data_IF_092380553202
#
_entry.id   IF_092380553202
#
_cell.length_a   1.000
_cell.length_b   1.000
_cell.length_c   1.000
_cell.angle_alpha   90.00
_cell.angle_beta   90.00
_cell.angle_gamma   90.00
#
_symmetry.space_group_name_H-M   'P 1'
#
loop_
_entity.id
_entity.type
_entity.pdbx_description
1 polymer ?
#
# COMPACT_ATOMS: atom_id res chain seq x y z
N UNK A 1 9.70 -18.80 -0.70
CA UNK A 1 10.84 -19.34 -1.15
C UNK A 1 10.68 -20.65 -0.41
N UNK A 2 10.45 -20.83 0.95
CA UNK A 2 10.94 -21.97 2.15
C UNK A 2 10.06 -23.56 1.66
N UNK A 3 9.07 -23.64 0.64
CA UNK A 3 9.04 -25.27 -0.78
C UNK A 3 10.56 -25.08 -1.22
N UNK A 4 10.57 -24.71 -2.07
CA UNK A 4 11.81 -24.63 -2.88
C UNK A 4 13.04 -25.04 -2.24
N UNK A 5 13.36 -24.20 -1.00
CA UNK A 5 14.62 -24.66 -0.31
C UNK A 5 14.63 -26.27 -0.15
N UNK A 6 13.17 -26.63 0.43
CA UNK A 6 13.26 -28.00 0.49
C UNK A 6 13.72 -29.25 -0.24
N UNK A 7 13.59 -28.74 -1.51
CA UNK A 7 13.57 -29.62 -2.97
C UNK A 7 15.07 -29.00 -3.21
N UNK A 8 15.77 -28.56 -2.51
CA UNK A 8 17.26 -28.07 -3.40
C UNK A 8 18.06 -28.68 -2.14
N UNK A 9 17.55 -28.81 -1.41
CA UNK A 9 18.84 -29.27 0.05
C UNK A 9 18.20 -30.77 -0.22
N UNK A 10 17.57 -31.62 -0.80
CA UNK A 10 17.25 -33.10 -0.97
C UNK A 10 18.75 -33.36 -1.60
N UNK A 11 19.10 -34.97 -1.49
CA UNK A 11 20.33 -35.28 -1.80
C UNK A 11 20.15 -35.20 -3.64
N UNK A 12 21.29 -35.02 -4.44
CA UNK A 12 21.35 -35.43 -5.85
C UNK A 12 20.24 -36.51 -6.34
N UNK A 13 20.89 -37.89 -5.35
CA UNK A 13 20.01 -38.75 -5.27
C UNK A 13 18.18 -39.20 -5.06
N UNK A 14 17.95 -37.96 -4.84
CA UNK A 14 16.62 -38.29 -4.55
C UNK A 14 15.56 -37.24 -4.88
N UNK A 15 16.66 -36.56 -6.44
CA UNK A 15 16.44 -35.23 -7.11
C UNK A 15 16.41 -33.88 -7.08
N UNK A 16 16.96 -34.06 -5.28
CA UNK A 16 17.59 -32.21 -5.25
C UNK A 16 18.87 -31.67 -5.82
N UNK A 17 19.44 -30.91 -4.65
CA UNK A 17 21.15 -30.45 -5.38
C UNK A 17 22.10 -30.66 -4.21
N UNK A 18 21.35 -31.13 -3.35
CA UNK A 18 22.68 -31.36 -2.12
C UNK A 18 23.20 -29.91 -1.36
N UNK A 19 22.27 -29.06 -1.66
CA UNK A 19 22.75 -27.38 -1.23
C UNK A 19 21.95 -27.46 -0.09
N UNK A 20 22.85 -26.93 1.26
CA UNK A 20 22.11 -26.18 2.32
C UNK A 20 21.62 -25.00 1.77
N UNK A 21 20.21 -24.84 2.87
CA UNK A 21 18.84 -23.39 2.55
C UNK A 21 19.29 -23.37 3.73
N UNK A 22 18.92 -21.72 3.69
CA UNK A 22 18.52 -21.02 4.90
C UNK A 22 17.61 -19.51 4.39
N UNK A 23 16.76 -19.57 5.17
CA UNK A 23 15.94 -17.98 5.00
C UNK A 23 15.77 -17.03 6.27
N UNK A 24 15.60 -16.28 5.73
CA UNK A 24 15.31 -15.02 6.83
C UNK A 24 13.50 -14.85 6.88
N UNK A 25 12.52 -15.45 7.87
CA UNK A 25 10.84 -15.17 8.10
C UNK A 25 10.45 -13.85 9.11
N UNK A 26 9.82 -13.20 8.02
CA UNK A 26 8.91 -12.46 8.67
C UNK A 26 7.45 -12.93 9.30
N UNK A 27 7.17 -13.53 8.57
CA UNK A 27 5.61 -14.25 9.02
C UNK A 27 5.59 -15.78 9.69
N UNK A 28 5.63 -15.57 10.82
CA UNK A 28 6.01 -17.16 11.94
C UNK A 28 4.83 -17.90 11.22
N UNK A 29 3.84 -17.57 11.41
CA UNK A 29 3.00 -18.86 10.83
C UNK A 29 3.14 -19.13 9.62
N UNK A 30 3.40 -18.61 8.42
CA UNK A 30 3.81 -18.82 7.17
C UNK A 30 4.90 -19.94 7.02
N UNK A 31 5.76 -19.94 7.63
CA UNK A 31 7.11 -20.64 8.14
C UNK A 31 7.14 -21.67 9.00
N UNK A 32 5.87 -21.92 9.71
CA UNK A 32 5.68 -22.99 10.31
C UNK A 32 4.78 -23.66 9.83
N UNK A 33 3.65 -23.80 8.96
CA UNK A 33 2.74 -24.13 8.36
C UNK A 33 4.15 -24.82 6.72
N UNK A 34 5.21 -24.05 6.49
CA UNK A 34 5.71 -24.53 5.11
C UNK A 34 7.08 -25.72 5.47
N UNK A 35 7.58 -25.50 7.32
CA UNK A 35 8.53 -26.14 7.97
C UNK A 35 9.75 -26.18 6.65
N UNK A 36 10.15 -25.04 6.45
CA UNK A 36 11.34 -24.81 5.98
C UNK A 36 12.31 -25.48 6.02
N UNK A 37 13.75 -25.96 5.44
CA UNK A 37 15.03 -26.68 6.31
C UNK A 37 15.57 -25.98 7.33
N UNK A 38 15.53 -25.05 7.39
CA UNK A 38 16.13 -23.92 8.49
C UNK A 38 16.05 -22.58 8.18
N UNK A 39 15.43 -21.48 9.13
CA UNK A 39 14.91 -20.50 8.93
C UNK A 39 15.23 -19.39 10.26
N UNK A 40 15.55 -18.63 10.35
CA UNK A 40 16.00 -17.27 11.32
C UNK A 40 14.22 -16.88 11.32
N UNK A 41 13.71 -16.45 12.10
CA UNK A 41 12.19 -15.98 12.72
C UNK A 41 12.71 -14.45 13.23
N UNK A 42 12.63 -13.24 12.23
CA UNK A 42 13.15 -12.32 13.08
C UNK A 42 11.72 -11.05 13.59
N UNK A 43 11.61 -10.44 14.31
CA UNK A 43 10.76 -9.68 14.93
C UNK A 43 10.64 -8.37 13.92
N UNK A 44 10.78 -8.37 12.20
CA UNK A 44 10.58 -7.10 12.01
C UNK A 44 9.26 -6.66 11.29
N UNK A 45 9.40 -5.45 10.72
CA UNK A 45 7.93 -5.44 9.94
C UNK A 45 8.02 -5.82 8.48
N UNK A 46 7.32 -6.10 7.89
CA UNK A 46 7.27 -6.68 6.14
C UNK A 46 7.99 -6.01 5.79
N UNK A 47 8.69 -5.89 4.43
CA UNK A 47 9.77 -5.35 3.66
C UNK A 47 10.61 -4.59 4.63
N UNK A 48 11.21 -5.39 5.54
CA UNK A 48 12.77 -5.11 6.48
C UNK A 48 13.17 -6.19 7.14
N UNK A 49 13.21 -7.39 5.90
CA UNK A 49 14.08 -8.27 6.47
C UNK A 49 15.31 -8.68 7.37
N UNK A 50 16.25 -7.31 7.07
CA UNK A 50 17.36 -7.42 7.78
C UNK A 50 17.35 -6.52 9.23
N UNK A 51 16.05 -5.65 9.30
CA UNK A 51 15.80 -4.59 10.67
C UNK A 51 16.01 -3.48 10.15
N UNK A 52 16.20 -2.76 10.85
CA UNK A 52 16.06 -0.74 11.07
C UNK A 52 16.98 -0.15 9.61
N UNK A 53 16.67 1.04 8.71
CA UNK A 53 17.39 1.30 8.14
C UNK A 53 18.48 1.97 8.77
N UNK A 54 19.66 1.90 7.90
CA UNK A 54 21.27 2.63 8.33
C UNK A 54 21.42 1.91 9.94
N UNK A 55 20.76 0.73 10.45
CA UNK A 55 21.67 -0.34 11.33
C UNK A 55 22.15 -1.47 10.48
N UNK A 56 23.77 -1.17 10.23
CA UNK A 56 24.37 -2.16 9.96
C UNK A 56 24.84 -2.48 10.84
N UNK A 57 24.89 -2.73 11.91
CA UNK A 57 25.19 -3.55 12.86
C UNK A 57 24.24 -4.66 13.18
N UNK A 58 23.01 -4.37 12.99
CA UNK A 58 22.10 -5.08 13.20
C UNK A 58 21.96 -6.14 11.72
N UNK A 59 21.90 -5.16 11.01
CA UNK A 59 21.25 -5.98 9.38
C UNK A 59 22.38 -6.73 9.18
N UNK A 60 24.01 -6.78 9.47
CA UNK A 60 24.93 -7.79 9.38
C UNK A 60 24.71 -8.90 10.83
N UNK A 61 24.51 -8.36 11.38
CA UNK A 61 24.27 -9.54 12.71
C UNK A 61 22.89 -10.88 12.04
N UNK A 62 21.74 -10.17 11.56
CA UNK A 62 21.13 -10.98 11.11
C UNK A 62 21.23 -11.63 10.08
N UNK A 63 22.23 -11.11 8.87
CA UNK A 63 22.57 -12.44 8.11
C UNK A 63 23.72 -13.04 9.03
N UNK A 64 24.64 -13.27 9.45
CA UNK A 64 25.63 -13.77 10.32
C UNK A 64 24.59 -14.74 11.12
N UNK A 65 23.54 -14.57 11.56
CA UNK A 65 22.64 -15.59 12.62
C UNK A 65 22.18 -15.94 11.32
N UNK A 66 21.77 -15.58 10.60
CA UNK A 66 20.98 -16.64 9.28
C UNK A 66 21.70 -17.47 8.60
N UNK A 67 22.86 -17.16 8.24
CA UNK A 67 23.93 -18.11 7.72
C UNK A 67 24.63 -19.18 8.25
N UNK A 68 24.38 -18.42 10.02
CA UNK A 68 25.12 -19.72 10.13
C UNK A 68 24.47 -20.78 10.85
N UNK A 69 22.72 -20.69 10.40
CA UNK A 69 22.05 -22.14 10.64
C UNK A 69 22.81 -22.80 9.31
N UNK A 70 23.63 -22.64 8.75
CA UNK A 70 24.18 -23.58 7.84
C UNK A 70 24.63 -24.65 8.00
N UNK A 71 24.82 -24.38 9.72
CA UNK A 71 25.74 -25.86 10.23
C UNK A 71 24.82 -26.44 11.45
N UNK A 72 23.30 -26.35 10.85
CA UNK A 72 22.60 -26.84 12.31
C UNK A 72 21.84 -28.19 11.17
N UNK A 73 22.30 -28.98 11.69
CA UNK A 73 22.18 -30.72 11.48
C UNK A 73 20.75 -31.29 11.64
N UNK A 74 19.16 -30.20 12.20
CA UNK A 74 18.70 -30.74 12.44
C UNK A 74 17.32 -29.88 11.17
N UNK A 75 16.77 -30.55 10.75
CA UNK A 75 15.49 -29.64 10.13
C UNK A 75 14.25 -30.29 9.79
N UNK A 76 13.25 -29.93 10.17
CA UNK A 76 13.18 -28.32 10.14
C UNK A 76 13.79 -27.99 11.43
N UNK A 77 14.12 -26.63 10.85
CA UNK A 77 14.36 -25.69 11.89
C UNK A 77 13.92 -24.37 11.96
N UNK A 78 13.25 -23.98 12.81
CA UNK A 78 12.78 -22.26 12.92
C UNK A 78 13.71 -22.07 14.35
N UNK A 79 14.53 -21.14 14.22
CA UNK A 79 15.28 -20.56 15.31
C UNK A 79 14.64 -18.57 15.21
N UNK A 80 14.80 -18.24 16.47
CA UNK A 80 14.06 -17.00 17.00
C UNK A 80 15.68 -16.26 17.14
N UNK A 81 15.22 -14.75 15.99
CA UNK A 81 16.77 -13.72 16.52
C UNK A 81 16.63 -13.39 17.77
N UNK A 82 17.39 -14.09 18.71
CA UNK A 82 17.65 -13.43 19.58
C UNK A 82 17.18 -12.18 20.00
N UNK A 83 17.92 -11.11 20.02
CA UNK A 83 17.80 -9.60 19.93
C UNK A 83 16.07 -9.00 19.91
N UNK A 84 15.50 -8.40 20.97
CA UNK A 84 14.32 -7.79 20.63
C UNK A 84 14.79 -6.04 20.83
N UNK A 85 15.32 -6.21 19.38
CA UNK A 85 15.93 -4.79 19.12
C UNK A 85 14.26 -4.13 19.35
N UNK A 86 14.52 -2.57 20.36
CA UNK A 86 13.37 -1.93 20.66
C UNK A 86 13.61 -1.13 18.98
N UNK A 87 12.73 -0.69 18.32
CA UNK A 87 12.93 -0.18 17.27
C UNK A 87 13.62 1.45 18.03
N UNK A 88 14.50 1.95 17.89
CA UNK A 88 14.67 3.15 18.78
C UNK A 88 13.52 4.38 17.52
N UNK A 89 12.53 4.11 17.18
CA UNK A 89 11.65 4.70 17.15
C UNK A 89 11.07 5.23 18.51
N UNK A 90 10.94 6.29 18.82
CA UNK A 90 10.85 6.75 20.03
C UNK A 90 9.14 6.75 20.14
N UNK A 91 9.21 6.18 21.33
CA UNK A 91 7.49 5.48 22.14
C UNK A 91 6.73 7.16 21.51
N UNK A 92 5.50 7.05 21.21
CA UNK A 92 4.25 7.66 20.87
C UNK A 92 4.18 9.21 20.80
N UNK A 93 5.29 9.73 20.32
CA UNK A 93 5.30 11.44 20.47
C UNK A 93 4.89 11.37 18.86
N UNK A 94 3.38 11.00 18.55
CA UNK A 94 2.89 11.01 17.24
C UNK A 94 3.59 11.32 16.22
N UNK A 95 3.97 11.03 15.43
CA UNK A 95 4.76 11.24 14.36
C UNK A 95 3.71 11.91 13.22
N UNK A 96 3.55 12.96 13.12
CA UNK A 96 3.08 13.65 12.12
C UNK A 96 4.18 14.36 11.24
N UNK A 97 4.12 14.72 10.41
CA UNK A 97 5.05 15.57 9.41
C UNK A 97 4.40 17.37 9.50
N UNK A 98 4.76 17.64 10.47
CA UNK A 98 3.91 18.85 10.37
C UNK A 98 4.30 20.18 9.63
N UNK A 99 2.97 19.75 8.71
CA UNK A 99 3.09 20.17 7.36
C UNK A 99 1.40 20.56 7.68
N UNK A 100 1.08 21.67 8.42
CA UNK A 100 -0.18 22.67 8.28
C UNK A 100 -0.80 22.79 7.11
N UNK A 101 -1.82 22.13 6.49
CA UNK A 101 -2.30 22.44 5.28
C UNK A 101 -3.35 23.49 5.37
N UNK A 102 -3.13 24.47 4.71
CA UNK A 102 -3.89 26.03 4.87
C UNK A 102 -5.40 25.47 3.94
N UNK A 103 -7.10 25.47 4.38
CA UNK A 103 -7.76 25.76 4.03
C UNK A 103 -7.88 26.98 2.95
N UNK A 104 -8.70 27.02 1.86
CA UNK A 104 -9.10 28.33 1.24
C UNK A 104 -10.30 27.89 0.47
N UNK A 105 -11.22 28.90 -0.06
CA UNK A 105 -12.48 28.54 -0.68
C UNK A 105 -12.41 29.00 -1.74
N UNK A 106 -12.76 28.14 -2.47
CA UNK A 106 -13.08 28.72 -4.28
C UNK A 106 -14.77 28.07 -4.72
N UNK A 107 -14.49 28.89 -5.70
CA UNK A 107 -15.78 28.78 -6.74
C UNK A 107 -16.68 27.06 -7.26
N UNK A 108 -15.48 25.88 -7.19
CA UNK A 108 -15.95 24.79 -7.08
C UNK A 108 -15.20 23.61 -6.52
N UNK A 109 -15.74 22.72 -6.00
CA UNK A 109 -15.34 21.67 -5.01
C UNK A 109 -14.08 21.23 -5.52
N UNK A 110 -13.75 20.80 -7.23
CA UNK A 110 -13.00 20.37 -7.26
C UNK A 110 -11.65 20.91 -7.54
N UNK A 111 -12.06 22.09 -7.96
CA UNK A 111 -11.00 22.85 -8.75
C UNK A 111 -10.06 23.58 -7.31
N UNK A 112 -11.45 23.79 -6.09
CA UNK A 112 -10.59 23.88 -4.55
C UNK A 112 -9.46 22.45 -4.41
N UNK A 113 -10.20 21.44 -4.36
CA UNK A 113 -9.07 19.95 -4.08
C UNK A 113 -7.95 20.04 -4.64
N UNK A 114 -8.10 20.30 -5.71
CA UNK A 114 -6.48 20.53 -6.77
C UNK A 114 -5.62 21.54 -6.30
N UNK A 115 -5.99 22.51 -6.15
CA UNK A 115 -5.48 23.80 -5.73
C UNK A 115 -4.67 23.27 -4.67
N UNK A 116 -5.74 22.65 -3.34
CA UNK A 116 -4.76 22.44 -2.04
C UNK A 116 -4.34 21.08 -2.07
N UNK A 117 -4.43 20.46 -2.79
CA UNK A 117 -3.89 18.81 -3.20
C UNK A 117 -2.08 19.32 -3.61
N UNK A 118 -2.06 20.32 -4.65
CA UNK A 118 -0.70 21.42 -5.28
C UNK A 118 -0.32 22.21 -4.03
N UNK A 119 -0.62 22.98 -3.05
CA UNK A 119 0.14 23.16 -2.18
C UNK A 119 0.67 21.98 -1.19
N UNK A 120 -0.29 20.93 -1.14
CA UNK A 120 0.49 20.00 -0.35
C UNK A 120 1.75 19.18 -0.83
N UNK A 121 1.39 19.10 -2.21
CA UNK A 121 2.81 18.88 -2.95
C UNK A 121 3.89 19.72 -2.86
N UNK A 122 3.33 20.99 -2.75
CA UNK A 122 4.83 22.02 -2.91
C UNK A 122 5.17 21.62 -1.62
N UNK A 123 4.90 21.43 -0.32
CA UNK A 123 5.55 21.82 0.92
C UNK A 123 5.90 20.70 1.16
N UNK A 124 6.32 19.27 0.38
CA UNK A 124 6.69 18.14 0.45
C UNK A 124 7.69 17.62 -0.81
N UNK A 125 7.61 18.82 -1.75
CA UNK A 125 8.81 19.11 -2.71
C UNK A 125 9.63 19.28 -2.05
N UNK A 126 10.49 20.03 -1.82
CA UNK A 126 11.88 20.12 -1.20
C UNK A 126 12.65 19.14 -0.59
N UNK A 127 11.88 18.04 0.03
CA UNK A 127 11.91 16.98 1.00
C UNK A 127 12.47 16.08 -0.08
N UNK A 128 11.25 15.61 -1.29
CA UNK A 128 11.86 14.84 -1.96
C UNK A 128 12.79 14.90 -2.75
N UNK A 129 13.16 16.65 -3.56
CA UNK A 129 14.34 16.85 -4.13
C UNK A 129 16.01 16.32 -3.70
N UNK A 130 15.72 16.89 -2.45
CA UNK A 130 16.82 16.80 -1.27
C UNK A 130 16.93 15.32 -1.15
N UNK A 131 16.01 14.16 -0.72
CA UNK A 131 16.06 13.10 -0.57
C UNK A 131 16.52 12.03 -2.12
N UNK A 132 15.86 12.65 -3.35
CA UNK A 132 16.46 12.14 -4.79
C UNK A 132 17.44 12.53 -4.88
N UNK A 133 18.24 13.73 -4.99
CA UNK A 133 19.05 13.94 -4.65
C UNK A 133 20.33 13.16 -3.85
N UNK A 134 20.33 12.71 -2.90
CA UNK A 134 21.03 12.03 -1.97
C UNK A 134 20.98 10.59 -1.97
N UNK A 135 19.62 10.13 -2.44
CA UNK A 135 19.75 8.70 -2.76
C UNK A 135 20.16 8.44 -4.61
N UNK A 136 19.97 9.01 -5.40
CA UNK A 136 20.33 9.00 -6.57
C UNK A 136 19.46 8.04 -7.70
N UNK A 137 17.98 7.90 -6.82
CA UNK A 137 16.67 7.35 -7.29
C UNK A 137 15.55 7.14 -6.83
N UNK A 138 14.50 7.12 -7.56
CA UNK A 138 12.82 7.54 -6.90
C UNK A 138 12.40 6.37 -7.46
N UNK A 139 11.49 5.61 -6.66
CA UNK A 139 10.28 4.18 -7.03
C UNK A 139 9.05 5.21 -7.72
N UNK A 140 8.79 6.32 -8.03
CA UNK A 140 8.35 7.09 -8.88
C UNK A 140 8.63 6.67 -10.42
N UNK A 141 7.33 6.03 -11.02
CA UNK A 141 7.27 5.78 -12.72
C UNK A 141 6.68 4.85 -13.00
N UNK A 142 5.76 4.34 -12.25
CA UNK A 142 5.07 3.25 -12.54
C UNK A 142 3.80 3.20 -13.10
N UNK A 143 3.81 4.81 -13.43
CA UNK A 143 2.70 5.35 -14.25
C UNK A 143 3.18 5.66 -16.05
N UNK A 144 4.03 5.26 -15.78
CA UNK A 144 5.42 6.41 -17.35
C UNK A 144 5.61 7.68 -17.22
N UNK A 145 4.86 8.40 -15.79
CA UNK A 145 5.48 9.49 -15.95
C UNK A 145 6.29 9.86 -14.68
N UNK A 146 7.59 10.99 -14.49
CA UNK A 146 7.93 11.25 -13.38
C UNK A 146 7.92 11.69 -12.65
N UNK A 147 8.42 12.42 -11.54
CA UNK A 147 7.84 13.02 -9.80
C UNK A 147 7.73 14.52 -10.60
N UNK A 148 7.33 15.06 -11.86
CA UNK A 148 7.38 16.53 -11.80
C UNK A 148 5.82 16.48 -12.67
N UNK A 149 5.39 15.35 -12.97
CA UNK A 149 3.88 15.21 -13.22
C UNK A 149 2.82 14.67 -12.08
N UNK A 150 3.52 14.47 -10.93
CA UNK A 150 2.32 14.51 -9.22
C UNK A 150 0.85 15.22 -9.24
N UNK A 151 1.16 16.60 -9.48
CA UNK A 151 0.02 17.76 -9.34
C UNK A 151 -1.07 17.20 -10.89
N UNK A 152 0.05 17.02 -12.06
CA UNK A 152 -1.26 16.06 -12.85
C UNK A 152 -2.28 14.89 -12.79
N UNK A 153 -1.36 13.47 -11.60
CA UNK A 153 -1.63 12.40 -11.49
C UNK A 153 -2.74 12.88 -10.24
N UNK A 154 -2.88 13.78 -9.42
CA UNK A 154 -3.44 14.17 -8.50
C UNK A 154 -4.68 14.60 -8.98
N UNK A 155 -4.31 15.57 -9.88
CA UNK A 155 -6.12 16.54 -11.10
C UNK A 155 -6.32 14.94 -11.64
N UNK A 156 -5.76 13.74 -11.93
CA UNK A 156 -6.67 12.38 -12.31
C UNK A 156 -7.58 12.06 -11.29
N UNK A 157 -6.75 11.39 -10.22
CA UNK A 157 -7.62 11.47 -9.11
C UNK A 157 -8.31 12.11 -8.76
N UNK A 158 -8.47 13.21 -8.47
CA UNK A 158 -9.62 14.01 -7.95
C UNK A 158 -10.64 14.18 -9.36
N UNK A 159 -10.32 14.29 -10.30
CA UNK A 159 -11.75 14.24 -11.71
C UNK A 159 -12.21 13.01 -11.54
N UNK A 160 -11.56 11.61 -11.70
CA UNK A 160 -12.13 10.64 -11.01
C UNK A 160 -13.08 9.90 -10.08
N UNK A 161 -12.75 10.88 -8.47
CA UNK A 161 -13.56 10.69 -7.31
C UNK A 161 -14.70 11.80 -7.46
N UNK A 162 -14.84 12.79 -8.28
CA UNK A 162 -16.06 13.97 -9.06
C UNK A 162 -16.62 13.04 -9.64
N UNK A 163 -16.01 12.23 -11.09
CA UNK A 163 -16.81 11.78 -11.90
C UNK A 163 -15.86 10.59 -12.44
N UNK A 164 -16.69 9.54 -12.67
CA UNK A 164 -16.22 8.29 -12.95
C UNK A 164 -16.24 7.97 -14.34
N UNK A 165 -16.57 9.01 -15.22
CA UNK A 165 -16.40 9.08 -16.77
C UNK A 165 -15.75 9.74 -17.36
N UNK A 166 -14.51 10.09 -16.74
CA UNK A 166 -13.67 10.64 -17.54
C UNK A 166 -12.80 9.95 -18.61
N UNK A 167 -12.11 11.07 -19.56
CA UNK A 167 -11.09 10.68 -20.17
C UNK A 167 -9.81 10.22 -19.64
N UNK A 168 -9.08 9.78 -20.34
CA UNK A 168 -7.43 8.89 -20.09
C UNK A 168 -7.10 10.43 -20.43
N UNK A 169 -6.23 10.94 -19.56
CA UNK A 169 -5.41 11.98 -20.38
C UNK A 169 -4.27 11.58 -20.77
N UNK A 170 -4.24 12.15 -22.19
CA UNK A 170 -2.91 11.62 -22.99
C UNK A 170 -1.35 11.67 -22.09
N UNK A 171 -0.74 10.14 -22.58
CA UNK A 171 0.96 9.99 -22.06
C UNK A 171 1.14 9.25 -21.02
N UNK A 172 0.12 8.24 -20.65
CA UNK A 172 0.23 7.82 -19.14
C UNK A 172 0.38 6.39 -20.29
N UNK A 173 0.84 5.50 -19.43
CA UNK A 173 1.52 3.65 -19.86
C UNK A 173 0.53 3.00 -19.87
N UNK A 174 -0.91 3.22 -19.13
CA UNK A 174 -1.79 2.23 -19.18
C UNK A 174 -3.23 2.83 -18.97
N UNK A 175 -4.42 1.90 -19.23
CA UNK A 175 -5.79 2.32 -19.69
C UNK A 175 -6.62 2.88 -18.45
N UNK A 176 -7.28 3.10 -18.00
CA UNK A 176 -8.29 3.37 -17.50
C UNK A 176 -8.87 1.59 -17.04
N UNK A 177 -9.22 1.39 -15.93
CA UNK A 177 -9.01 1.63 -14.50
C UNK A 177 -7.46 1.36 -13.98
N UNK A 178 -6.64 0.72 -14.81
CA UNK A 178 -5.44 0.03 -14.43
C UNK A 178 -4.77 1.19 -14.10
N UNK A 179 -4.89 2.26 -14.44
CA UNK A 179 -3.89 3.17 -14.66
C UNK A 179 -4.23 4.33 -13.13
N UNK A 180 -5.45 4.07 -12.29
CA UNK A 180 -5.56 4.50 -11.33
C UNK A 180 -4.73 3.61 -10.14
N UNK A 181 -4.15 2.50 -10.36
CA UNK A 181 -3.26 1.99 -9.52
C UNK A 181 -2.07 2.26 -9.49
N UNK A 182 -1.82 2.51 -10.48
CA UNK A 182 -0.33 2.45 -11.03
C UNK A 182 0.01 4.70 -10.97
N UNK A 183 -0.90 5.39 -10.52
CA UNK A 183 -1.04 6.66 -10.18
C UNK A 183 -1.16 6.50 -8.66
N UNK A 184 -2.01 6.06 -8.04
CA UNK A 184 -2.01 5.78 -6.61
C UNK A 184 -0.68 5.17 -6.11
N UNK A 185 0.29 4.35 -6.48
CA UNK A 185 1.54 3.99 -6.41
C UNK A 185 2.41 4.69 -6.77
N UNK A 186 2.73 5.81 -7.37
CA UNK A 186 3.42 7.09 -7.70
C UNK A 186 3.54 8.17 -6.49
N UNK A 187 1.88 8.55 -6.59
CA UNK A 187 1.77 9.16 -6.04
C UNK A 187 2.52 9.00 -4.06
N UNK A 188 1.92 7.98 -4.05
CA UNK A 188 2.42 7.54 -2.95
C UNK A 188 4.05 7.32 -2.60
N UNK A 189 4.06 6.65 -3.48
CA UNK A 189 5.97 7.05 -3.37
C UNK A 189 6.77 8.04 -3.39
N UNK A 190 5.80 8.82 -4.40
CA UNK A 190 6.34 10.74 -3.42
C UNK A 190 5.88 10.72 -2.46
N UNK A 191 4.95 10.83 -1.75
CA UNK A 191 4.94 11.50 -0.55
C UNK A 191 5.57 10.31 0.66
N UNK A 192 5.88 9.50 0.49
CA UNK A 192 6.92 8.25 1.42
C UNK A 192 8.33 8.75 1.43
N UNK A 193 8.28 8.73 0.12
CA UNK A 193 9.81 9.54 -0.41
C UNK A 193 10.14 11.34 0.52
N UNK A 194 9.30 11.67 0.17
CA UNK A 194 9.38 13.13 1.00
C UNK A 194 9.36 12.96 2.18
N UNK A 195 8.70 12.38 2.88
CA UNK A 195 8.33 12.26 4.64
C UNK A 195 9.74 11.59 5.21
N UNK A 196 10.18 10.55 4.61
CA UNK A 196 11.71 9.82 4.95
C UNK A 196 12.54 10.68 4.53
N UNK A 197 12.66 11.61 3.53
CA UNK A 197 14.09 12.43 3.50
C UNK A 197 13.62 13.89 4.30
N UNK A 198 12.69 14.10 5.21
CA UNK A 198 12.76 14.91 6.26
C UNK A 198 13.85 15.55 6.98
N UNK A 199 14.43 16.42 7.06
CA UNK A 199 15.26 16.05 8.24
C UNK A 199 14.77 16.59 9.88
N UNK A 200 15.42 16.18 10.77
CA UNK A 200 15.26 16.39 12.00
C UNK A 200 13.92 15.60 12.68
N UNK A 201 13.63 14.84 11.91
CA UNK A 201 12.38 13.67 12.59
C UNK A 201 13.07 12.42 12.47
N UNK A 202 12.41 11.53 13.06
CA UNK A 202 12.86 9.86 13.23
C UNK A 202 12.59 9.11 12.06
N UNK A 203 13.19 8.28 11.64
CA UNK A 203 12.51 7.43 10.89
C UNK A 203 11.29 7.12 11.15
N UNK A 204 10.04 7.15 10.39
CA UNK A 204 8.90 6.55 10.80
C UNK A 204 8.55 4.97 10.48
N UNK A 205 7.73 4.19 11.00
CA UNK A 205 7.50 3.03 11.11
C UNK A 205 6.61 2.86 9.71
N UNK A 206 6.60 2.26 8.78
CA UNK A 206 6.01 1.94 7.49
C UNK A 206 4.23 2.01 8.43
N UNK A 207 3.80 1.61 9.83
CA UNK A 207 2.66 2.06 9.95
C UNK A 207 2.44 3.52 10.22
N UNK A 208 3.21 4.20 10.69
CA UNK A 208 3.31 5.50 11.04
C UNK A 208 2.96 6.46 9.45
N UNK A 209 3.71 5.59 8.61
CA UNK A 209 3.77 6.59 7.54
C UNK A 209 2.70 6.13 6.66
N UNK A 210 1.79 5.12 6.88
CA UNK A 210 0.08 4.82 6.17
C UNK A 210 -0.53 5.26 6.89
N UNK A 211 -0.58 5.89 8.28
CA UNK A 211 -1.47 6.79 9.11
C UNK A 211 -1.20 7.91 8.55
N UNK A 212 -0.42 8.13 8.89
CA UNK A 212 -0.09 10.27 8.03
C UNK A 212 -0.76 10.47 6.95
N UNK A 213 -0.16 9.25 5.85
CA UNK A 213 -0.79 9.58 4.68
C UNK A 213 -2.60 8.99 4.23
N UNK A 214 -2.96 8.46 4.97
CA UNK A 214 -4.31 7.98 4.58
C UNK A 214 -5.57 8.76 5.80
N UNK A 215 -4.97 9.47 6.83
CA UNK A 215 -5.71 9.83 7.79
C UNK A 215 -5.20 11.17 8.31
N UNK A 216 -4.25 11.75 7.65
CA UNK A 216 -4.28 13.27 7.98
C UNK A 216 -3.96 14.18 6.92
N UNK A 217 -3.34 13.20 5.65
CA UNK A 217 -3.24 14.39 4.04
C UNK A 217 -4.67 14.60 3.46
N UNK A 218 -4.05 15.41 2.88
CA UNK A 218 -5.57 15.73 1.73
C UNK A 218 -6.00 14.56 0.73
N UNK A 219 -5.01 14.19 0.23
CA UNK A 219 -4.82 12.68 -0.78
C UNK A 219 -5.25 11.63 0.19
N UNK A 220 -4.98 11.22 1.11
CA UNK A 220 -5.09 10.32 1.66
C UNK A 220 -6.98 10.15 1.46
N UNK A 221 -7.60 11.28 1.63
CA UNK A 221 -9.50 11.50 1.22
C UNK A 221 -9.62 10.98 -0.18
N UNK A 222 -8.72 11.70 -1.19
CA UNK A 222 -9.01 11.49 -2.40
C UNK A 222 -9.05 9.95 -2.37
N UNK A 223 -7.38 8.96 -2.00
CA UNK A 223 -7.14 7.73 -2.36
C UNK A 223 -8.90 7.21 -1.64
N UNK A 224 -9.50 7.53 -0.41
CA UNK A 224 -10.97 6.94 -0.29
C UNK A 224 -11.77 6.73 -1.03
N UNK A 225 -12.05 8.31 -1.68
CA UNK A 225 -13.08 8.22 -2.88
C UNK A 225 -12.76 7.65 -3.75
N UNK A 226 -11.81 7.45 -4.35
CA UNK A 226 -11.42 6.78 -6.05
C UNK A 226 -12.10 5.06 -5.42
N UNK A 227 -11.24 4.77 -4.14
CA UNK A 227 -11.66 3.28 -3.74
C UNK A 227 -13.15 2.86 -3.46
N UNK A 228 -13.72 4.05 -2.63
CA UNK A 228 -15.20 3.84 -2.91
C UNK A 228 -16.07 3.92 -4.18
N UNK A 229 -15.63 4.93 -5.20
CA UNK A 229 -16.24 4.76 -6.41
C UNK A 229 -15.89 3.21 -7.17
N UNK A 230 -14.68 2.62 -7.22
CA UNK A 230 -14.18 1.49 -7.31
C UNK A 230 -15.72 0.26 -6.61
N UNK A 231 -15.29 0.40 -5.13
CA UNK A 231 -15.93 -0.58 -4.46
C UNK A 231 -17.75 -0.97 -5.29
N UNK A 232 -18.42 0.72 -5.30
CA UNK A 232 -19.77 1.09 -5.68
C UNK A 232 -20.24 -0.01 -7.38
N UNK A 233 -19.20 -0.11 -7.93
CA UNK A 233 -19.14 -0.05 -9.43
C UNK A 233 -19.48 -1.54 -9.00
N UNK A 234 -17.94 -2.39 -8.67
CA UNK A 234 -17.89 -3.96 -8.19
C UNK A 234 -19.33 -4.49 -7.34
N UNK A 235 -19.83 -3.92 -6.05
CA UNK A 235 -21.06 -4.22 -5.41
C UNK A 235 -22.22 -4.16 -6.30
N UNK A 236 -22.61 -3.12 -7.70
CA UNK A 236 -23.48 -3.20 -8.19
C UNK A 236 -23.53 -4.52 -9.19
N UNK A 237 -21.55 -4.69 -9.95
CA UNK A 237 -21.89 -5.69 -10.38
C UNK A 237 -22.19 -7.09 -9.88
N UNK A 238 -22.37 -7.12 -8.28
CA UNK A 238 -22.56 -8.59 -7.32
C UNK A 238 -23.82 -8.82 -6.75
N UNK A 239 -24.25 -7.57 -7.16
CA UNK A 239 -26.11 -7.72 -7.04
C UNK A 239 -26.85 -8.23 -8.16
N UNK A 240 -26.08 -7.66 -9.21
CA UNK A 240 -27.17 -7.57 -10.49
C UNK A 240 -26.14 -9.31 -10.73
N UNK A 241 -25.61 -9.79 -10.14
CA UNK A 241 -25.37 -11.74 -10.53
C UNK A 241 -26.21 -12.69 -9.32
N UNK A 242 -26.95 -11.76 -7.79
CA UNK A 242 -27.41 -12.24 -7.39
C UNK A 242 -27.10 -12.81 -6.26
N UNK A 243 -25.86 -12.05 -5.88
CA UNK A 243 -25.10 -12.57 -4.51
C UNK A 243 -25.41 -11.80 -3.37
N UNK A 244 -25.22 -12.26 -1.91
CA UNK A 244 -26.26 -11.51 -1.15
C UNK A 244 -25.68 -10.28 -0.31
N UNK A 245 -26.05 -9.72 0.46
CA UNK A 245 -24.87 -8.36 0.99
C UNK A 245 -23.89 -8.76 1.62
N UNK A 246 -24.15 -9.91 2.87
CA UNK A 246 -22.72 -10.58 3.51
C UNK A 246 -22.01 -11.06 2.61
N UNK A 247 -22.12 -12.24 1.55
CA UNK A 247 -21.18 -12.55 0.35
C UNK A 247 -20.41 -11.41 -0.01
N UNK A 248 -21.26 -10.13 -0.61
CA UNK A 248 -20.63 -9.50 -1.28
C UNK A 248 -19.44 -8.41 -0.20
N UNK A 249 -20.01 -8.22 0.59
CA UNK A 249 -18.72 -7.66 2.37
C UNK A 249 -17.66 -8.59 2.59
N UNK A 250 -17.81 -10.16 2.36
CA UNK A 250 -16.73 -11.11 2.63
C UNK A 250 -15.68 -11.01 1.59
N UNK A 251 -16.27 -10.89 0.47
CA UNK A 251 -15.37 -10.86 -0.89
C UNK A 251 -14.55 -9.32 -0.94
N UNK A 252 -15.25 -8.16 -1.01
CA UNK A 252 -15.03 -7.54 -1.50
C UNK A 252 -13.97 -6.61 0.09
N UNK A 253 -13.83 -7.73 1.33
CA UNK A 253 -13.18 -7.01 2.17
C UNK A 253 -13.98 -5.77 3.03
N UNK A 254 -15.25 -5.82 3.15
CA UNK A 254 -15.52 -4.81 3.44
C UNK A 254 -16.14 -5.20 4.64
N UNK A 255 -16.78 -3.95 6.00
CA UNK A 255 -17.16 -4.65 7.40
C UNK A 255 -18.68 -5.15 6.81
N UNK A 256 -19.17 -5.33 8.03
CA UNK A 256 -20.60 -5.83 7.71
C UNK A 256 -21.92 -4.95 7.62
N UNK A 257 -22.89 -5.09 6.81
CA UNK A 257 -23.29 -4.25 6.33
C UNK A 257 -22.99 -3.18 5.12
N UNK A 258 -21.58 -3.20 4.97
CA UNK A 258 -21.46 -1.87 3.98
C UNK A 258 -22.40 -1.42 2.41
N UNK A 259 -22.51 -3.05 2.15
CA UNK A 259 -23.05 -3.63 1.16
C UNK A 259 -24.45 -3.12 1.04
N UNK A 260 -25.20 -3.40 2.27
CA UNK A 260 -26.20 -2.78 2.06
C UNK A 260 -26.77 -1.39 2.24
N UNK A 261 -25.67 -1.03 3.15
CA UNK A 261 -25.80 0.54 3.20
C UNK A 261 -24.91 1.76 1.82
N UNK A 262 -24.28 0.78 1.46
CA UNK A 262 -23.73 1.25 -0.07
C UNK A 262 -25.09 1.26 -1.43
N UNK A 263 -25.40 0.27 -1.30
CA UNK A 263 -26.41 -0.45 -1.96
C UNK A 263 -27.54 0.74 -2.03
N UNK A 264 -28.08 0.92 -1.22
CA UNK A 264 -29.44 1.92 -1.05
C UNK A 264 -28.95 3.19 -1.01
N UNK A 265 -27.29 3.98 -1.05
CA UNK A 265 -26.76 5.12 -1.71
C UNK A 265 -26.81 4.95 -3.17
N UNK A 266 -25.92 4.22 -3.71
CA UNK A 266 -25.78 4.33 -4.98
C UNK A 266 -27.16 4.09 -6.20
N UNK A 267 -28.02 3.23 -5.40
CA UNK A 267 -29.07 3.20 -6.37
C UNK A 267 -30.17 4.81 -6.44
N UNK A 268 -29.86 5.76 -5.11
CA UNK A 268 -30.33 6.93 -4.99
C UNK A 268 -29.58 8.43 -5.41
N UNK A 269 -28.20 7.63 -6.28
CA UNK A 269 -27.31 8.98 -6.61
C UNK A 269 -26.32 8.44 -8.07
N UNK A 270 -27.41 8.44 -9.36
CA UNK A 270 -26.29 7.76 -10.70
C UNK A 270 -24.94 8.81 -10.62
N UNK A 271 -24.09 8.09 -10.71
CA UNK A 271 -22.69 8.45 -10.96
C UNK A 271 -21.81 7.62 -10.89
N UNK A 272 -21.91 6.32 -11.24
CA UNK A 272 -20.79 5.20 -11.64
C UNK A 272 -20.85 4.73 -13.08
N UNK A 273 -20.01 5.25 -13.78
CA UNK A 273 -19.64 4.81 -15.29
C UNK A 273 -20.13 3.70 -16.13
N UNK A 274 -20.69 3.71 -17.11
CA UNK A 274 -20.61 2.29 -17.81
C UNK A 274 -19.43 1.74 -18.15
N UNK A 275 -18.32 2.32 -18.25
CA UNK A 275 -17.23 1.65 -18.31
C UNK A 275 -16.58 1.28 -17.33
N UNK A 276 -16.65 1.36 -16.28
CA UNK A 276 -16.03 1.30 -14.81
C UNK A 276 -17.35 -0.29 -14.69
N UNK A 277 -18.40 -0.18 -14.95
CA UNK A 277 -19.53 -1.46 -14.85
C UNK A 277 -18.87 -2.73 -15.75
N UNK A 278 -19.03 -2.28 -17.24
CA UNK A 278 -18.02 -3.16 -17.86
C UNK A 278 -16.86 -3.82 -17.31
N UNK A 279 -16.04 -2.92 -17.12
CA UNK A 279 -15.04 -3.50 -16.09
C UNK A 279 -14.71 -4.47 -15.15
N UNK A 280 -15.89 -3.98 -14.49
CA UNK A 280 -15.97 -4.89 -12.89
C UNK A 280 -17.05 -6.32 -13.43
N UNK A 281 -17.31 -6.31 -14.43
CA UNK A 281 -17.96 -7.27 -14.97
C UNK A 281 -17.46 -8.10 -15.89
N UNK A 282 -16.10 -7.50 -16.75
CA UNK A 282 -14.62 -8.50 -16.67
C UNK A 282 -14.26 -9.45 -15.69
N UNK A 283 -14.01 -8.64 -14.51
CA UNK A 283 -13.42 -9.12 -13.69
C UNK A 283 -14.73 -10.02 -12.66
N UNK A 284 -15.66 -9.73 -12.35
CA UNK A 284 -16.41 -10.52 -12.15
C UNK A 284 -16.46 -12.54 -12.38
N UNK A 285 -15.86 -12.49 -13.86
CA UNK A 285 -15.60 -13.81 -14.13
C UNK A 285 -14.45 -14.70 -13.77
N UNK A 286 -13.31 -13.89 -13.37
CA UNK A 286 -12.19 -13.98 -12.88
C UNK A 286 -11.90 -14.15 -11.37
N UNK A 287 -10.89 -14.54 -10.67
CA UNK A 287 -10.42 -14.42 -9.14
C UNK A 287 -10.03 -13.38 -8.58
N UNK A 288 -10.49 -12.34 -9.73
CA UNK A 288 -9.47 -11.17 -9.67
C UNK A 288 -10.75 -9.87 -9.44
N UNK A 289 -12.00 -10.27 -8.84
CA UNK A 289 -12.84 -9.58 -8.18
C UNK A 289 -12.72 -8.46 -7.14
N UNK A 290 -12.82 -6.72 -6.67
CA UNK A 290 -12.61 -5.89 -6.20
C UNK A 290 -10.68 -5.93 -6.29
N UNK A 291 -10.20 -6.77 -7.17
CA UNK A 291 -8.38 -6.18 -7.17
C UNK A 291 -8.55 -4.54 -7.06
N UNK A 292 -9.05 -3.71 -8.03
CA UNK A 292 -8.51 -2.49 -8.51
C UNK A 292 -8.99 -1.61 -7.14
N UNK A 293 -9.94 -2.04 -6.46
CA UNK A 293 -10.38 -1.50 -5.28
C UNK A 293 -9.03 -1.44 -3.92
N UNK A 294 -8.66 -2.98 -3.93
CA UNK A 294 -8.00 -3.44 -2.74
C UNK A 294 -6.42 -2.68 -2.84
N UNK A 295 -6.15 -2.56 -4.24
CA UNK A 295 -4.82 -1.44 -4.72
C UNK A 295 -4.76 -0.40 -4.57
N UNK A 296 -5.84 0.50 -4.29
CA UNK A 296 -5.67 1.98 -3.92
C UNK A 296 -5.36 2.08 -2.44
N UNK A 297 -6.18 1.75 -0.89
CA UNK A 297 -6.15 1.96 0.36
C UNK A 297 -5.52 0.20 0.53
N UNK A 298 -4.56 0.16 1.33
CA UNK A 298 -4.06 -1.06 2.23
C UNK A 298 -5.29 -1.49 3.07
N UNK A 299 -4.98 -3.06 3.31
CA UNK A 299 -6.24 -3.47 4.50
C UNK A 299 -6.50 -2.57 5.68
N UNK A 300 -5.02 -2.40 5.85
CA UNK A 300 -5.01 -1.84 7.50
C UNK A 300 -5.70 -0.74 7.54
N UNK A 301 -5.70 0.42 6.70
CA UNK A 301 -6.77 1.47 6.92
C UNK A 301 -7.82 1.60 6.01
N UNK A 302 -8.33 0.14 5.37
CA UNK A 302 -9.17 0.53 5.16
C UNK A 302 -11.10 0.68 5.59
N UNK A 303 -11.06 0.58 6.83
CA UNK A 303 -11.81 0.89 7.64
C UNK A 303 -11.93 1.93 8.82
N UNK A 304 -10.47 2.60 8.25
CA UNK A 304 -10.25 3.73 9.03
C UNK A 304 -10.42 5.23 8.73
N UNK A 305 -10.96 5.43 7.77
CA UNK A 305 -11.56 6.57 7.21
C UNK A 305 -12.16 7.51 7.98
N UNK A 306 -12.73 6.94 8.91
CA UNK A 306 -13.57 7.47 10.00
C UNK A 306 -12.65 7.99 11.02
N UNK A 307 -11.13 7.67 11.28
CA UNK A 307 -10.59 8.29 12.24
C UNK A 307 -9.79 9.64 11.80
N UNK A 308 -10.26 9.78 10.20
CA UNK A 308 -9.52 10.84 9.98
C UNK A 308 -10.01 12.62 10.73
N UNK A 309 -8.94 12.56 11.55
CA UNK A 309 -8.87 14.22 11.83
C UNK A 309 -9.41 15.10 11.05
N UNK A 310 -10.78 15.09 11.45
CA UNK A 310 -11.15 16.59 10.13
C UNK A 310 -10.16 17.91 11.09
N UNK A 311 -9.29 17.79 10.53
CA UNK A 311 -8.95 19.55 10.77
C UNK A 311 -9.60 20.41 10.83
N UNK A 312 -10.30 20.68 11.63
CA UNK A 312 -11.58 21.79 12.11
C UNK A 312 -11.41 22.82 11.15
N UNK A 313 -12.32 23.31 10.68
CA UNK A 313 -13.11 24.45 10.26
C UNK A 313 -11.70 25.82 10.23
#
# INVERSE_FOLDING_TARGET
MGVLSQYIERAVSEGGAGIATVQVSLIRPVSEAVRPPRALWVPFPLGRPLGPPNRPDVQIDVLRQTLGLVDQPAAPALVDYPDIIEDDIPDEEGWSCPVIFPTAEPHTESDSLKAQLRRETQLLRPWFDEGLRRRGRTTVGTSGKGPDSIGEMLGVLVNFSADADMEVPDGYAHPMPQLLRYLTADIRAFYFEAATSKPGVPFPSPEDLEEWFFLETMVGDVFYQVRERLVSADILVLLANGLEDDEIDSLLVLMAGTTAQTADEVVRKPGISRDLLKVSVEDFYADLVGRFARSIVPIAMRDRRHERIRQAK
#
